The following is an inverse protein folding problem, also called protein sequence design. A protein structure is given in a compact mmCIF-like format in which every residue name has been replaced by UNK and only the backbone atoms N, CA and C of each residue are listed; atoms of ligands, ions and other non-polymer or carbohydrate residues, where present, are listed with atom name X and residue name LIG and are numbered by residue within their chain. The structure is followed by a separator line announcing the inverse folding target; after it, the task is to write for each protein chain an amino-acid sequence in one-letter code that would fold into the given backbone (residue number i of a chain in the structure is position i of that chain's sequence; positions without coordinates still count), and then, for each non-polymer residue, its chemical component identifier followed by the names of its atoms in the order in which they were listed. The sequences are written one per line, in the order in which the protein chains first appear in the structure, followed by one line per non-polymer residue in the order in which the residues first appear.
data_IF_446876601033
#
_entry.id   IF_446876601033
#
_cell.length_a   1.000
_cell.length_b   1.000
_cell.length_c   1.000
_cell.angle_alpha   90.00
_cell.angle_beta   90.00
_cell.angle_gamma   90.00
#
_symmetry.space_group_name_H-M   'P 1'
#
loop_
_entity.id
_entity.type
_entity.pdbx_description
1 polymer ?
#
# COMPACT_ATOMS: atom_id res chain seq x y z
N UNK A 1 -13.68 -10.65 -9.77
CA UNK A 1 -12.31 -10.41 -8.47
C UNK A 1 -11.16 -9.70 -9.46
N UNK A 2 -10.49 -8.56 -8.64
CA UNK A 2 -9.34 -7.38 -9.27
C UNK A 2 -8.74 -8.96 -9.40
N UNK A 3 -7.96 -8.79 -10.63
CA UNK A 3 -6.52 -9.56 -10.46
C UNK A 3 -5.41 -8.72 -9.90
N UNK A 4 -4.63 -9.93 -9.47
CA UNK A 4 -3.69 -9.35 -8.76
C UNK A 4 -2.74 -8.51 -10.29
N UNK A 5 -2.05 -7.70 -10.18
CA UNK A 5 -1.16 -7.27 -11.20
C UNK A 5 -0.23 -8.52 -11.80
N UNK A 6 -0.21 -9.42 -10.80
CA UNK A 6 0.84 -10.21 -11.06
C UNK A 6 -0.36 -11.33 -12.19
N UNK A 7 -1.17 -10.91 -12.19
CA UNK A 7 -2.05 -11.91 -13.17
C UNK A 7 -2.54 -13.68 -12.79
N UNK A 8 -2.62 -13.31 -11.16
CA UNK A 8 -2.76 -15.01 -10.83
C UNK A 8 -4.32 -14.64 -10.20
N UNK A 9 -5.21 -15.53 -10.18
CA UNK A 9 -6.32 -16.01 -9.77
C UNK A 9 -6.34 -16.68 -8.40
N UNK A 10 -7.20 -16.09 -7.77
CA UNK A 10 -6.96 -16.25 -5.84
C UNK A 10 -8.97 -17.08 -6.01
N UNK A 11 -9.15 -17.79 -5.40
CA UNK A 11 -10.38 -18.44 -4.84
C UNK A 11 -10.55 -17.68 -3.90
N UNK A 12 -11.87 -16.81 -4.15
CA UNK A 12 -12.76 -16.37 -3.46
C UNK A 12 -13.46 -16.70 -2.48
N UNK A 13 -14.16 -17.18 -1.35
CA UNK A 13 -15.17 -18.05 -0.34
C UNK A 13 -15.92 -16.90 -1.12
N UNK A 14 -17.24 -18.13 -1.47
CA UNK A 14 -18.46 -17.21 -1.46
C UNK A 14 -19.31 -16.44 -0.19
N UNK A 15 -19.24 -14.59 -0.90
CA UNK A 15 -19.55 -14.40 0.13
C UNK A 15 -18.65 -12.89 0.27
N UNK A 16 -17.19 -12.93 -0.07
CA UNK A 16 -16.41 -11.98 0.75
C UNK A 16 -15.94 -10.98 -0.64
N UNK A 17 -16.51 -9.49 -0.27
CA UNK A 17 -16.27 -8.83 -1.28
C UNK A 17 -14.51 -8.30 -1.37
N UNK A 18 -14.16 -8.17 -2.78
CA UNK A 18 -12.29 -7.48 -2.79
C UNK A 18 -11.98 -6.82 -3.34
N UNK A 19 -11.32 -5.57 -2.75
CA UNK A 19 -10.91 -4.52 -3.49
C UNK A 19 -9.54 -4.03 -3.54
N UNK A 20 -9.18 -3.54 -4.81
CA UNK A 20 -7.80 -2.45 -4.40
C UNK A 20 -7.76 -1.32 -4.34
N UNK A 21 -6.77 -1.46 -3.63
CA UNK A 21 -6.62 0.50 -3.16
C UNK A 21 -5.14 0.46 -3.39
N UNK A 22 -4.88 1.30 -4.58
CA UNK A 22 -3.29 1.60 -4.95
C UNK A 22 -3.26 3.03 -3.87
N UNK A 23 -1.49 3.45 -3.82
CA UNK A 23 -1.33 4.69 -2.84
C UNK A 23 0.24 4.87 -3.66
N UNK A 24 0.22 5.89 -3.10
CA UNK A 24 2.10 6.63 -3.15
C UNK A 24 2.67 6.70 -2.53
N UNK A 25 3.68 5.57 -1.77
CA UNK A 25 4.64 6.13 -0.95
C UNK A 25 4.89 7.40 -0.35
N UNK A 26 4.71 7.94 0.46
CA UNK A 26 4.74 8.86 1.08
C UNK A 26 3.80 9.81 1.64
N UNK A 27 2.54 9.27 1.40
CA UNK A 27 1.10 9.46 1.64
C UNK A 27 0.71 9.31 3.54
N UNK A 28 0.02 10.41 3.65
CA UNK A 28 0.09 10.52 5.42
C UNK A 28 -0.61 9.50 5.86
N UNK A 29 -1.60 8.97 5.10
CA UNK A 29 -2.49 7.66 5.40
C UNK A 29 -3.48 7.71 4.32
N UNK A 30 -4.24 6.03 4.31
CA UNK A 30 -5.04 5.18 3.22
C UNK A 30 -6.20 4.94 4.06
N UNK A 31 -7.05 4.88 3.70
CA UNK A 31 -8.31 4.06 4.21
C UNK A 31 -8.80 2.74 3.10
N UNK A 32 -8.77 2.08 3.70
CA UNK A 32 -9.13 0.47 3.47
C UNK A 32 -10.45 0.32 3.59
N UNK A 33 -11.05 0.54 2.57
CA UNK A 33 -12.79 0.67 2.36
C UNK A 33 -13.83 -0.48 2.97
N UNK A 34 -14.49 -0.14 3.88
CA UNK A 34 -15.42 -1.52 4.28
C UNK A 34 -16.76 -1.06 4.59
N UNK A 35 -18.00 -0.70 3.97
CA UNK A 35 -19.65 -0.46 4.35
C UNK A 35 -19.98 -1.78 4.46
N UNK A 36 -21.29 -1.56 5.67
CA UNK A 36 -21.69 -2.75 6.16
C UNK A 36 -23.56 -2.29 6.19
N UNK A 37 -24.34 -2.48 6.85
CA UNK A 37 -25.24 -2.71 7.48
C UNK A 37 -24.89 -1.64 8.87
N UNK A 38 -25.89 -0.77 8.90
CA UNK A 38 -25.80 0.53 9.54
C UNK A 38 -26.59 0.15 10.80
N UNK A 39 -26.65 0.50 11.72
CA UNK A 39 -27.28 0.32 13.37
C UNK A 39 -27.10 -1.24 14.04
N UNK A 40 -25.48 -1.78 13.98
CA UNK A 40 -25.27 -2.86 14.63
C UNK A 40 -25.25 -2.53 16.03
N UNK A 41 -26.02 -3.41 16.63
CA UNK A 41 -25.89 -3.96 18.06
C UNK A 41 -26.12 -5.04 18.17
N UNK A 42 -26.00 -5.25 19.91
CA UNK A 42 -25.37 -5.85 20.47
C UNK A 42 -24.27 -6.36 20.47
N UNK A 43 -23.84 -7.76 20.83
CA UNK A 43 -22.02 -7.69 20.97
C UNK A 43 -21.57 -8.51 19.87
N UNK A 44 -20.92 -6.58 19.22
CA UNK A 44 -20.11 -6.66 17.82
C UNK A 44 -18.84 -6.32 17.99
N UNK A 45 -17.80 -7.19 17.39
CA UNK A 45 -16.52 -6.83 17.45
C UNK A 45 -16.06 -7.26 15.72
N UNK A 46 -15.08 -6.29 15.56
CA UNK A 46 -14.94 -5.80 13.58
C UNK A 46 -13.15 -5.95 14.10
N UNK A 47 -12.97 -7.15 13.77
CA UNK A 47 -11.52 -7.08 13.14
C UNK A 47 -10.60 -7.22 12.05
N UNK A 48 -9.79 -6.08 11.88
CA UNK A 48 -8.81 -6.37 10.89
C UNK A 48 -7.29 -6.99 11.32
N UNK A 49 -7.35 -7.58 9.71
CA UNK A 49 -6.12 -8.64 9.61
C UNK A 49 -5.52 -8.27 8.54
N UNK A 50 -3.94 -8.70 8.71
CA UNK A 50 -3.03 -8.65 7.58
C UNK A 50 -2.44 -10.01 7.67
N UNK A 51 -2.95 -10.56 6.33
CA UNK A 51 -2.74 -12.17 6.07
C UNK A 51 -3.54 -12.78 7.06
N UNK A 52 -3.42 -13.48 7.58
CA UNK A 52 -3.81 -14.56 8.59
C UNK A 52 -3.21 -14.72 9.86
N UNK A 53 -2.25 -13.68 10.11
CA UNK A 53 -1.49 -14.01 11.02
C UNK A 53 -1.19 -12.39 11.96
N UNK A 54 -1.92 -11.69 11.90
CA UNK A 54 -1.43 -10.20 12.30
C UNK A 54 -2.52 -9.56 12.54
N UNK A 55 -3.30 -9.25 14.01
CA UNK A 55 -4.26 -8.32 13.51
C UNK A 55 -3.55 -6.99 13.44
N UNK A 56 -4.43 -6.01 12.80
CA UNK A 56 -4.16 -4.87 12.42
C UNK A 56 -5.00 -3.89 13.30
N UNK A 57 -6.57 -4.21 13.78
CA UNK A 57 -6.87 -3.43 14.32
C UNK A 57 -8.28 -4.36 14.78
N UNK A 58 -8.46 -4.06 16.18
CA UNK A 58 -9.82 -4.49 17.01
C UNK A 58 -10.42 -3.82 17.30
N UNK A 59 -11.87 -3.54 17.36
CA UNK A 59 -12.43 -2.87 17.65
C UNK A 59 -13.81 -3.75 18.69
N UNK A 60 -14.21 -3.40 19.56
CA UNK A 60 -15.51 -4.55 20.46
C UNK A 60 -16.15 -2.93 21.26
N UNK A 61 -17.65 -3.47 20.64
CA UNK A 61 -18.59 -2.78 21.83
C UNK A 61 -18.67 -1.11 22.24
N UNK A 62 -17.95 -0.52 21.15
CA UNK A 62 -18.09 1.09 21.56
C UNK A 62 -16.45 1.58 21.51
N UNK A 63 -15.30 0.63 21.71
CA UNK A 63 -14.25 0.88 22.12
C UNK A 63 -12.72 0.41 21.03
N UNK A 64 -11.91 1.00 20.44
CA UNK A 64 -10.65 -0.15 20.24
C UNK A 64 -9.75 -0.60 21.50
N UNK A 65 -9.27 -2.09 21.22
CA UNK A 65 -8.33 -2.75 21.78
C UNK A 65 -7.08 -2.77 21.01
N UNK A 66 -6.28 -1.55 21.57
CA UNK A 66 -5.17 -1.70 21.21
C UNK A 66 -3.81 -2.46 22.05
N UNK A 67 -4.64 -3.39 22.71
CA UNK A 67 -3.71 -4.34 23.72
C UNK A 67 -4.09 -5.82 22.98
N UNK A 68 -4.95 -5.81 21.86
CA UNK A 68 -4.78 -6.77 21.47
C UNK A 68 -4.06 -7.03 19.36
N UNK A 69 -3.63 -5.69 19.46
CA UNK A 69 -3.19 -4.91 18.13
C UNK A 69 -1.94 -5.67 18.03
N UNK A 70 -1.31 -6.29 17.17
CA UNK A 70 0.22 -6.49 16.88
C UNK A 70 0.77 -4.73 16.69
N UNK A 71 2.06 -5.15 17.41
CA UNK A 71 3.15 -4.48 17.84
C UNK A 71 3.25 -3.64 16.69
N UNK A 72 3.43 -4.28 15.03
CA UNK A 72 3.62 -3.31 14.29
C UNK A 72 2.67 -1.79 13.61
N UNK A 73 1.51 -2.73 14.05
CA UNK A 73 0.51 -1.66 14.14
C UNK A 73 -0.29 -0.35 14.54
N UNK A 74 0.35 -0.88 16.14
CA UNK A 74 -0.70 0.04 17.15
C UNK A 74 0.01 1.32 16.68
N UNK A 75 -0.94 2.44 16.89
CA UNK A 75 -1.07 3.89 16.99
C UNK A 75 -0.93 3.88 15.79
N UNK A 76 -1.01 3.21 14.35
CA UNK A 76 -0.89 3.50 13.46
C UNK A 76 -2.18 3.42 12.46
N UNK A 77 -3.15 3.14 13.05
CA UNK A 77 -4.80 2.48 12.70
C UNK A 77 -5.40 2.91 13.52
N UNK A 78 -6.82 3.67 12.44
CA UNK A 78 -7.98 4.47 12.78
C UNK A 78 -9.23 3.86 12.75
N UNK A 79 -10.25 4.21 13.10
CA UNK A 79 -11.76 3.94 12.54
C UNK A 79 -12.24 5.06 13.07
N UNK A 80 -13.54 5.57 12.03
CA UNK A 80 -14.45 5.96 11.99
C UNK A 80 -15.10 6.31 13.35
N UNK A 81 -15.26 7.64 13.60
CA UNK A 81 -16.56 7.81 15.24
C UNK A 81 -17.49 6.74 14.48
N UNK A 82 -18.05 6.21 16.03
CA UNK A 82 -19.28 5.66 16.41
C UNK A 82 -19.54 4.53 14.42
N UNK A 83 -18.66 3.45 14.42
CA UNK A 83 -18.49 2.68 13.03
C UNK A 83 -19.63 1.69 12.87
N UNK A 84 -20.19 0.98 14.54
CA UNK A 84 -21.47 0.49 14.16
C UNK A 84 -22.64 1.27 14.09
N UNK A 85 -23.39 2.47 14.17
CA UNK A 85 -23.97 3.03 13.84
C UNK A 85 -23.79 3.47 12.74
N UNK A 86 -23.00 3.90 11.86
CA UNK A 86 -22.70 4.67 10.62
C UNK A 86 -22.71 3.37 9.78
N UNK A 87 -22.40 1.99 10.28
CA UNK A 87 -21.77 0.76 9.08
C UNK A 87 -21.01 0.99 8.62
N UNK A 88 -19.90 2.22 8.58
CA UNK A 88 -18.78 2.31 7.79
C UNK A 88 -17.53 1.88 9.05
N UNK A 89 -17.11 0.44 8.42
CA UNK A 89 -16.25 -0.01 9.44
C UNK A 89 -14.58 0.24 8.44
N UNK A 90 -14.26 1.54 7.65
CA UNK A 90 -13.48 1.29 7.07
C UNK A 90 -12.29 1.64 7.87
N UNK A 91 -11.44 1.53 7.61
CA UNK A 91 -10.01 1.73 8.56
C UNK A 91 -8.76 2.60 7.99
N UNK A 92 -8.58 3.36 8.55
CA UNK A 92 -7.42 4.11 8.02
C UNK A 92 -6.00 3.96 8.53
N UNK A 93 -5.32 3.19 7.30
CA UNK A 93 -3.87 3.38 8.35
C UNK A 93 -2.82 4.44 7.74
N UNK A 94 -2.00 4.35 9.04
CA UNK A 94 -1.28 5.52 8.94
C UNK A 94 0.40 5.39 8.77
N UNK A 95 1.73 6.26 8.20
CA UNK A 95 3.02 5.97 8.15
C UNK A 95 2.95 4.75 7.14
N UNK A 96 2.82 5.08 5.63
CA UNK A 96 3.08 4.04 4.99
C UNK A 96 4.18 3.49 4.48
N UNK A 97 4.33 2.60 4.10
CA UNK A 97 5.39 1.79 3.71
C UNK A 97 5.57 1.07 2.38
N UNK A 98 6.49 0.38 1.81
CA UNK A 98 6.08 -0.33 1.03
C UNK A 98 6.00 -1.71 1.24
N UNK A 99 6.58 -2.10 2.82
CA UNK A 99 6.05 -3.13 3.37
C UNK A 99 4.52 -3.12 3.59
N UNK A 100 3.53 -2.61 3.74
CA UNK A 100 2.35 -2.69 3.72
C UNK A 100 1.91 -3.04 3.04
N UNK A 101 2.29 -3.45 1.69
CA UNK A 101 1.47 -3.99 0.47
C UNK A 101 1.24 -4.97 0.96
N UNK A 102 -0.15 -5.70 0.50
CA UNK A 102 -1.02 -7.00 0.66
C UNK A 102 -2.02 -7.11 0.69
N UNK A 103 -2.70 -7.89 1.14
CA UNK A 103 -4.07 -8.55 1.74
C UNK A 103 -4.28 -8.04 3.43
N UNK A 104 -5.84 -7.35 3.36
CA UNK A 104 -5.98 -6.94 4.37
C UNK A 104 -7.16 -7.78 4.34
N UNK A 105 -8.03 -8.27 5.90
CA UNK A 105 -9.19 -8.75 5.91
C UNK A 105 -10.04 -7.98 6.98
N UNK A 106 -11.27 -7.65 6.82
CA UNK A 106 -12.20 -7.63 7.55
C UNK A 106 -12.98 -8.08 8.29
N UNK A 107 -13.47 -8.49 9.55
CA UNK A 107 -14.18 -9.66 9.45
C UNK A 107 -14.96 -8.99 10.76
N UNK A 108 -16.38 -8.93 10.66
CA UNK A 108 -17.61 -8.79 11.95
C UNK A 108 -18.10 -9.90 12.29
N UNK A 109 -17.65 -9.98 13.78
CA UNK A 109 -18.53 -11.12 14.64
C UNK A 109 -19.32 -10.28 14.97
N UNK A 110 -20.95 -11.26 15.39
CA UNK A 110 -22.51 -10.73 16.26
C UNK A 110 -22.72 -11.94 17.32
N UNK A 111 -22.29 -11.76 18.44
CA UNK A 111 -22.69 -12.16 19.30
C UNK A 111 -22.22 -14.13 19.30
N UNK A 112 -20.27 -13.50 18.50
CA UNK A 112 -19.45 -14.49 18.63
C UNK A 112 -19.69 -15.47 17.27
N UNK A 113 -20.62 -14.93 16.42
CA UNK A 113 -20.74 -15.48 15.05
C UNK A 113 -20.79 -14.81 14.03
N UNK A 114 -19.49 -15.63 12.99
CA UNK A 114 -19.19 -14.58 11.51
C UNK A 114 -20.68 -13.83 10.72
N UNK A 115 -20.36 -12.66 11.08
CA UNK A 115 -21.61 -11.84 10.51
C UNK A 115 -21.01 -11.53 8.95
N UNK A 116 -20.25 -11.17 8.78
CA UNK A 116 -19.28 -10.68 7.49
C UNK A 116 -18.11 -10.22 7.69
N UNK A 117 -17.78 -10.21 6.01
CA UNK A 117 -16.22 -9.70 6.03
C UNK A 117 -16.20 -9.18 4.07
N UNK A 118 -14.67 -8.21 4.96
CA UNK A 118 -14.64 -8.03 3.16
C UNK A 118 -12.55 -8.35 3.28
N UNK A 119 -12.33 -8.66 1.64
CA UNK A 119 -10.88 -8.43 1.73
C UNK A 119 -10.42 -7.22 0.89
N UNK A 120 -9.17 -6.53 1.63
CA UNK A 120 -8.74 -5.38 0.51
C UNK A 120 -7.24 -5.38 0.17
N UNK A 121 -6.98 -5.31 -0.81
CA UNK A 121 -5.84 -5.35 -1.40
C UNK A 121 -5.11 -4.44 -1.04
N UNK A 122 -4.07 -3.70 -0.75
CA UNK A 122 -3.30 -2.56 -0.13
C UNK A 122 -2.12 -3.18 -1.28
N UNK A 123 -1.73 -1.57 -2.39
CA UNK A 123 -0.17 -1.83 -3.19
C UNK A 123 0.26 -0.15 -3.03
N UNK A 124 1.21 -0.16 -2.33
CA UNK A 124 1.69 1.15 -1.98
C UNK A 124 2.98 1.00 -3.44
N UNK A 125 2.60 2.04 -3.97
CA UNK A 125 3.65 2.41 -5.02
C UNK A 125 5.20 2.75 -4.42
N UNK A 126 6.70 1.93 -4.66
CA UNK A 126 7.84 2.67 -3.92
C UNK A 126 7.90 4.03 -4.59
N UNK A 127 8.94 4.83 -4.07
CA UNK A 127 9.54 5.93 -4.58
C UNK A 127 11.30 5.49 -5.17
N UNK A 128 11.61 4.50 -4.09
CA UNK A 128 12.69 3.89 -5.02
C UNK A 128 12.99 3.65 -5.90
N UNK A 129 12.35 3.06 -7.13
CA UNK A 129 11.87 3.27 -8.79
C UNK A 129 12.01 4.43 -9.22
N UNK A 130 12.00 5.58 -8.74
CA UNK A 130 12.50 6.88 -9.32
C UNK A 130 13.69 7.45 -9.14
N UNK A 131 13.96 7.38 -7.83
CA UNK A 131 15.27 7.78 -7.69
C UNK A 131 16.73 6.89 -8.21
N UNK A 132 16.36 5.21 -8.17
CA UNK A 132 17.27 4.61 -9.30
C UNK A 132 17.00 4.67 -10.57
N UNK A 133 15.82 5.18 -11.24
CA UNK A 133 15.21 5.60 -12.50
C UNK A 133 16.27 6.63 -13.12
N UNK A 134 15.72 7.93 -12.26
CA UNK A 134 16.62 9.16 -12.54
C UNK A 134 18.56 9.08 -12.27
N UNK A 135 18.48 8.32 -11.18
CA UNK A 135 20.35 8.27 -10.91
C UNK A 135 20.91 7.71 -12.52
N UNK A 136 20.14 6.55 -12.73
CA UNK A 136 20.87 5.82 -14.14
C UNK A 136 20.33 7.15 -15.26
N UNK A 137 19.36 7.60 -15.36
CA UNK A 137 19.30 8.75 -16.42
C UNK A 137 20.48 9.87 -16.41
N UNK A 138 21.26 10.50 -15.15
CA UNK A 138 22.09 11.11 -14.63
C UNK A 138 23.11 10.43 -15.00
N UNK A 139 23.20 9.26 -14.35
CA UNK A 139 24.80 9.00 -15.06
C UNK A 139 25.27 8.53 -16.48
N UNK A 140 23.81 7.69 -17.12
CA UNK A 140 23.83 7.69 -19.01
C UNK A 140 24.31 9.43 -19.62
N UNK A 141 23.20 10.30 -18.87
CA UNK A 141 23.66 11.59 -19.58
C UNK A 141 24.92 11.84 -19.34
N UNK A 142 25.39 12.10 -18.35
CA UNK A 142 26.84 12.28 -18.26
C UNK A 142 27.61 11.60 -19.06
N UNK A 143 27.51 10.26 -19.00
CA UNK A 143 28.65 9.33 -19.67
C UNK A 143 28.84 9.75 -21.37
N UNK A 144 27.74 9.82 -21.73
CA UNK A 144 27.20 10.46 -23.46
C UNK A 144 27.90 11.99 -23.59
N UNK A 145 27.81 12.61 -21.94
CA UNK A 145 28.15 13.97 -22.19
C UNK A 145 30.08 14.33 -22.64
N UNK A 146 30.69 13.35 -21.44
CA UNK A 146 32.14 12.91 -21.51
C UNK A 146 32.56 12.25 -22.82
N UNK A 147 31.77 11.27 -23.50
CA UNK A 147 32.50 10.31 -24.68
C UNK A 147 32.04 11.42 -25.68
N UNK A 148 31.33 12.73 -25.71
CA UNK A 148 30.76 13.27 -26.64
C UNK A 148 32.06 14.71 -26.98
N UNK A 149 32.20 15.01 -25.53
CA UNK A 149 33.10 16.23 -25.56
C UNK A 149 34.95 15.59 -25.96
N UNK A 150 35.58 14.07 -25.58
CA UNK A 150 36.34 13.55 -25.32
C UNK A 150 36.95 13.00 -26.84
N UNK A 151 35.44 13.04 -27.74
CA UNK A 151 35.32 12.46 -28.99
C UNK A 151 35.43 13.89 -30.08
N UNK A 152 34.90 15.57 -29.26
CA UNK A 152 35.30 16.43 -30.51
C UNK A 152 36.82 17.47 -30.07
N UNK A 153 37.47 16.75 -28.85
CA UNK A 153 38.80 17.52 -28.64
C UNK A 153 39.53 16.31 -29.17
N UNK A 154 39.59 15.17 -28.97
CA UNK A 154 40.58 14.02 -30.38
C UNK A 154 40.31 14.57 -31.56
N UNK A 155 38.92 14.71 -32.29
CA UNK A 155 38.58 15.25 -33.54
C UNK A 155 39.02 16.48 -33.73
N UNK A 156 39.29 17.13 -32.87
CA UNK A 156 39.86 18.89 -33.46
C UNK A 156 41.39 18.72 -33.08
N UNK A 157 42.30 17.93 -32.28
CA UNK A 157 43.52 17.57 -32.07
C UNK A 157 44.26 16.36 -33.63
N UNK A 158 43.34 15.52 -34.27
CA UNK A 158 43.38 15.29 -35.09
C UNK A 158 43.74 16.76 -36.25
N UNK A 159 42.78 17.03 -36.49
CA UNK A 159 42.81 17.75 -37.54
C UNK A 159 43.51 19.44 -37.19
N UNK A 160 43.88 19.29 -36.04
CA UNK A 160 44.97 20.57 -35.97
C UNK A 160 46.20 19.88 -36.52
N UNK A 161 46.15 18.49 -36.11
CA UNK A 161 47.68 17.38 -36.43
C UNK A 161 48.35 17.74 -37.85
N UNK A 162 46.47 17.30 -38.38
CA UNK A 162 46.46 17.13 -39.67
C UNK A 162 47.12 18.44 -40.49
N UNK A 163 46.55 19.70 -40.08
CA UNK A 163 46.50 20.91 -41.09
C UNK A 163 48.08 21.38 -40.58
N UNK A 164 48.79 20.90 -39.50
CA UNK A 164 50.07 21.09 -39.37
C UNK A 164 51.35 20.37 -39.97
N UNK A 165 50.99 19.30 -40.72
CA UNK A 165 51.71 18.17 -41.89
C UNK A 165 51.72 18.71 -43.07
#
# INVERSE_FOLDING_TARGET
CPLFPSGLIWFCPSGFSTTLVEVEEGEESVQLPFKTTPHLSGDVRVEWWYGYYRKVHVYQNGSDRPEEQDQVYRDRTEMKKDPLRTGDLSLTLKHLTVRDRGRYTCIVYKDGHLLRGTAVYLWVKGQYCLFVSCCLSLVVCLCLFVSGCLSLVVCLWLFVSGCLS
#
